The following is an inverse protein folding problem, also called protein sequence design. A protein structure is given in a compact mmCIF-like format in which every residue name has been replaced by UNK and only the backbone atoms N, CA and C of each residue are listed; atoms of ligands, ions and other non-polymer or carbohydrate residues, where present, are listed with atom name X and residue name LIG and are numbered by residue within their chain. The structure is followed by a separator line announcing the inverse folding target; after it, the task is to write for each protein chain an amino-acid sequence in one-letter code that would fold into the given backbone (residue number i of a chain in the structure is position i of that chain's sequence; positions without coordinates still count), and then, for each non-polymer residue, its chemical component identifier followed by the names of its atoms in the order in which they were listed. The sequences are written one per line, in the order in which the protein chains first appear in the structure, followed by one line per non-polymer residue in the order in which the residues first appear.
data_IF_001008357224
#
_entry.id   IF_001008357224
#
_cell.length_a   1.000
_cell.length_b   1.000
_cell.length_c   1.000
_cell.angle_alpha   90.00
_cell.angle_beta   90.00
_cell.angle_gamma   90.00
#
_symmetry.space_group_name_H-M   'P 1'
#
loop_
_entity.id
_entity.type
_entity.pdbx_description
1 polymer ?
#
# COMPACT_ATOMS: atom_id res chain seq x y z
N UNK A 1 39.63 45.81 -21.10
CA UNK A 1 38.90 45.66 -19.80
C UNK A 1 38.18 43.93 -19.86
N UNK A 2 38.99 43.53 -18.90
CA UNK A 2 38.36 42.20 -18.98
C UNK A 2 37.09 41.34 -19.03
N UNK A 3 36.69 41.10 -19.19
CA UNK A 3 35.15 40.52 -19.45
C UNK A 3 35.00 39.61 -18.08
N UNK A 4 34.18 40.09 -17.34
CA UNK A 4 33.49 39.78 -15.60
C UNK A 4 32.51 38.89 -16.08
N UNK A 5 31.78 38.47 -16.87
CA UNK A 5 30.58 37.83 -17.50
C UNK A 5 30.44 36.20 -16.72
N UNK A 6 31.65 35.88 -17.49
CA UNK A 6 31.56 34.30 -16.45
C UNK A 6 31.48 34.22 -14.86
N UNK A 7 31.57 34.99 -14.16
CA UNK A 7 31.91 35.06 -13.27
C UNK A 7 30.39 35.06 -12.40
N UNK A 8 29.20 35.74 -13.10
CA UNK A 8 27.68 36.24 -13.00
C UNK A 8 27.06 34.59 -13.28
N UNK A 9 27.42 33.80 -13.99
CA UNK A 9 26.69 32.83 -14.06
C UNK A 9 26.83 31.53 -13.31
N UNK A 10 27.98 31.44 -12.62
CA UNK A 10 27.77 30.89 -11.79
C UNK A 10 26.94 30.65 -10.22
N UNK A 11 27.15 31.80 -9.82
CA UNK A 11 25.27 32.23 -8.53
C UNK A 11 24.19 32.27 -9.28
N UNK A 12 24.18 32.39 -10.51
CA UNK A 12 22.63 32.49 -11.24
C UNK A 12 22.61 30.77 -11.66
N UNK A 13 23.54 30.31 -11.84
CA UNK A 13 22.93 28.60 -11.84
C UNK A 13 23.26 27.91 -10.11
N UNK A 14 23.84 28.37 -9.43
CA UNK A 14 23.55 27.99 -8.21
C UNK A 14 22.73 27.87 -8.11
N UNK A 15 21.15 29.47 -8.31
CA UNK A 15 20.33 29.60 -7.64
C UNK A 15 19.23 28.49 -8.14
N UNK A 16 19.63 28.81 -9.58
CA UNK A 16 18.57 27.51 -10.61
C UNK A 16 18.78 26.35 -9.92
N UNK A 17 19.91 25.71 -9.67
CA UNK A 17 19.85 24.52 -9.22
C UNK A 17 19.32 24.22 -7.88
N UNK A 18 19.23 25.20 -6.73
CA UNK A 18 19.01 25.14 -5.93
C UNK A 18 17.09 25.40 -5.55
N UNK A 19 16.64 26.32 -6.63
CA UNK A 19 15.25 26.07 -6.86
C UNK A 19 15.03 24.56 -7.42
N UNK A 20 15.26 23.46 -7.68
CA UNK A 20 15.42 22.68 -8.76
C UNK A 20 15.42 21.90 -7.47
N UNK A 21 16.42 21.54 -6.84
CA UNK A 21 16.51 20.84 -5.56
C UNK A 21 15.85 21.11 -4.63
N UNK A 22 15.29 22.80 -4.48
CA UNK A 22 13.98 22.57 -3.09
C UNK A 22 12.50 22.34 -3.69
N UNK A 23 12.02 22.93 -4.67
CA UNK A 23 11.39 21.60 -5.72
C UNK A 23 10.96 20.23 -5.41
N UNK A 24 12.23 19.73 -5.98
CA UNK A 24 12.24 18.51 -6.01
C UNK A 24 11.93 17.48 -4.44
N UNK A 25 12.43 18.19 -3.31
CA UNK A 25 12.56 17.74 -1.92
C UNK A 25 11.15 18.32 -1.23
N UNK A 26 10.30 19.27 -1.97
CA UNK A 26 9.00 19.43 -1.24
C UNK A 26 7.98 18.16 -1.88
N UNK A 27 8.64 17.52 -2.90
CA UNK A 27 7.28 16.70 -3.80
C UNK A 27 7.55 14.97 -2.75
N UNK A 28 6.10 14.56 -2.14
CA UNK A 28 5.91 13.43 -1.56
C UNK A 28 6.51 12.56 -1.96
N UNK A 29 7.34 11.43 -1.90
CA UNK A 29 7.78 10.36 -3.09
C UNK A 29 6.51 9.61 -2.66
N UNK A 30 5.83 9.61 -1.84
CA UNK A 30 4.87 8.27 -1.38
C UNK A 30 3.56 8.35 -2.33
N UNK A 31 3.41 9.69 -2.81
CA UNK A 31 2.45 10.26 -3.68
C UNK A 31 2.76 9.73 -5.36
N UNK A 32 2.46 8.73 -5.47
CA UNK A 32 3.07 7.87 -6.61
C UNK A 32 1.70 7.80 -7.16
N UNK A 33 0.98 8.52 -8.56
CA UNK A 33 0.33 9.01 -9.15
C UNK A 33 -0.02 7.60 -9.93
N UNK A 34 -1.13 6.61 -9.69
CA UNK A 34 -1.28 5.56 -9.78
C UNK A 34 -1.16 5.55 -11.05
N UNK A 35 -0.56 4.71 -12.30
CA UNK A 35 -0.88 4.17 -13.33
C UNK A 35 -1.68 3.24 -13.23
N UNK A 36 -2.03 2.56 -12.10
CA UNK A 36 -2.96 1.64 -11.80
C UNK A 36 -4.42 1.75 -11.69
N UNK A 37 -4.25 2.88 -10.88
CA UNK A 37 -5.91 3.87 -10.41
C UNK A 37 -6.81 3.53 -11.04
N UNK A 38 -7.90 2.72 -11.06
CA UNK A 38 -9.22 2.15 -11.46
C UNK A 38 -8.88 1.24 -12.65
N UNK A 39 -7.83 0.64 -12.14
CA UNK A 39 -8.20 -0.73 -12.94
C UNK A 39 -8.47 -2.02 -11.61
N UNK A 40 -8.71 -2.96 -12.33
CA UNK A 40 -9.38 -3.94 -11.54
C UNK A 40 -8.04 -4.60 -11.00
N UNK A 41 -8.10 -5.56 -9.69
CA UNK A 41 -7.12 -6.30 -9.45
C UNK A 41 -7.35 -7.46 -10.35
N UNK A 42 -6.07 -7.73 -10.32
CA UNK A 42 -5.55 -8.91 -11.18
C UNK A 42 -6.15 -10.35 -10.99
N UNK A 43 -6.68 -11.18 -11.89
CA UNK A 43 -6.55 -12.59 -11.65
C UNK A 43 -5.84 -13.31 -10.73
N UNK A 44 -5.96 -14.02 -9.77
CA UNK A 44 -5.06 -14.76 -8.88
C UNK A 44 -5.93 -16.01 -8.20
N UNK A 45 -5.06 -16.89 -7.95
CA UNK A 45 -5.39 -18.24 -6.91
C UNK A 45 -4.32 -18.30 -6.30
N UNK A 46 -4.22 -18.21 -4.84
CA UNK A 46 -3.13 -18.08 -3.90
C UNK A 46 -3.47 -19.10 -2.60
N UNK A 47 -3.00 -19.74 -1.85
CA UNK A 47 -2.76 -20.27 -0.99
C UNK A 47 -2.52 -19.45 0.04
N UNK A 48 -3.79 -19.59 1.11
CA UNK A 48 -3.85 -18.84 2.42
C UNK A 48 -2.86 -19.54 3.21
N UNK A 49 -2.05 -18.10 4.32
CA UNK A 49 -0.91 -18.41 4.78
C UNK A 49 -1.07 -19.78 5.84
N UNK A 50 -1.90 -19.15 6.61
CA UNK A 50 -2.20 -19.95 7.93
C UNK A 50 -3.00 -21.57 7.64
N UNK A 51 -3.99 -21.38 6.31
CA UNK A 51 -3.79 -22.61 5.95
C UNK A 51 -4.03 -22.68 4.30
N UNK A 52 -2.83 -23.80 4.31
CA UNK A 52 -2.69 -24.31 2.75
C UNK A 52 -3.11 -24.64 1.87
N UNK A 53 -3.74 -25.44 2.69
CA UNK A 53 -4.97 -26.02 1.37
C UNK A 53 -6.32 -25.10 1.26
N UNK A 54 -6.43 -24.21 1.24
CA UNK A 54 -7.58 -23.27 1.27
C UNK A 54 -6.56 -22.43 0.35
N UNK A 55 -7.59 -21.89 -0.35
CA UNK A 55 -7.36 -20.82 -1.68
C UNK A 55 -8.26 -20.15 -2.00
N UNK A 56 -7.28 -18.72 -1.58
CA UNK A 56 -8.31 -17.62 -1.76
C UNK A 56 -7.79 -17.32 -3.36
N UNK A 57 -9.08 -16.56 -4.11
CA UNK A 57 -9.23 -16.21 -5.19
C UNK A 57 -9.37 -14.74 -5.47
N UNK A 58 -9.71 -13.85 -6.27
CA UNK A 58 -10.16 -12.75 -6.55
C UNK A 58 -11.61 -12.33 -6.33
N UNK A 59 -12.47 -14.04 -6.88
CA UNK A 59 -13.80 -13.89 -6.52
C UNK A 59 -14.76 -13.36 -5.19
N UNK A 60 -13.38 -13.64 -4.34
CA UNK A 60 -13.67 -13.89 -2.43
C UNK A 60 -14.06 -12.32 -2.06
N UNK A 61 -13.15 -11.55 -3.18
CA UNK A 61 -12.67 -10.13 -2.61
C UNK A 61 -13.74 -9.44 -3.20
N UNK A 62 -14.89 -9.90 -4.31
CA UNK A 62 -15.83 -9.20 -4.78
C UNK A 62 -17.35 -9.03 -4.38
N UNK A 63 -18.02 -7.97 -4.38
CA UNK A 63 -19.15 -7.89 -3.22
C UNK A 63 -18.97 -7.51 -1.87
N UNK A 64 -17.57 -6.94 -1.68
CA UNK A 64 -16.78 -5.89 -0.59
C UNK A 64 -16.25 -5.47 -0.34
N UNK A 65 -15.80 -4.26 0.10
CA UNK A 65 -14.72 -3.05 0.03
C UNK A 65 -13.63 -3.87 0.65
N UNK A 66 -12.03 -4.00 0.26
CA UNK A 66 -11.12 -4.41 0.22
C UNK A 66 -10.46 -4.07 0.82
N UNK A 67 -9.49 -4.15 1.79
CA UNK A 67 -7.83 -3.28 1.69
C UNK A 67 -7.14 -4.53 1.73
N UNK A 68 -6.19 -4.21 1.16
CA UNK A 68 -4.71 -5.42 0.70
C UNK A 68 -3.60 -4.60 1.37
N UNK A 69 -3.31 -5.34 2.24
CA UNK A 69 -1.74 -4.65 2.74
C UNK A 69 -0.47 -5.66 2.65
N UNK A 70 0.71 -5.43 1.72
CA UNK A 70 1.83 -5.81 1.17
C UNK A 70 2.56 -6.13 2.37
N UNK A 71 3.00 -6.91 3.03
CA UNK A 71 3.52 -7.22 4.12
C UNK A 71 4.62 -8.34 3.78
N UNK A 72 5.86 -8.42 4.47
CA UNK A 72 6.62 -9.71 4.95
C UNK A 72 7.30 -9.93 6.43
N UNK A 73 7.44 -10.69 6.35
CA UNK A 73 8.64 -10.93 7.92
C UNK A 73 9.65 -10.46 7.76
N UNK A 74 10.57 -10.38 6.66
CA UNK A 74 11.76 -9.65 6.75
C UNK A 74 12.03 -8.32 6.74
N UNK A 75 10.77 -7.50 6.53
CA UNK A 75 10.15 -6.04 6.68
C UNK A 75 10.09 -5.17 7.96
N UNK A 76 11.05 -4.60 8.38
CA UNK A 76 11.06 -4.28 9.78
C UNK A 76 9.68 -2.97 9.91
N UNK A 77 9.49 -2.02 9.26
CA UNK A 77 8.38 -1.32 8.72
C UNK A 77 7.05 -1.98 9.22
N UNK A 78 6.93 -3.06 8.01
CA UNK A 78 5.77 -3.56 8.20
C UNK A 78 5.27 -4.07 9.45
N UNK A 79 6.33 -4.55 10.24
CA UNK A 79 5.62 -5.22 11.74
C UNK A 79 5.40 -3.83 12.91
N UNK A 80 5.64 -3.15 12.13
CA UNK A 80 5.50 -1.19 12.80
C UNK A 80 4.07 -1.30 12.80
N UNK A 81 3.66 -1.01 11.57
CA UNK A 81 2.24 -0.48 11.01
C UNK A 81 1.37 -2.01 11.33
N UNK A 82 1.91 -3.28 11.87
CA UNK A 82 0.31 -3.96 12.40
C UNK A 82 -0.58 -3.70 13.44
N UNK A 83 0.10 -3.05 14.30
CA UNK A 83 -0.76 -2.58 15.75
C UNK A 83 -1.63 -1.70 15.32
N UNK A 84 -1.55 -0.86 14.53
CA UNK A 84 -2.10 0.30 13.56
C UNK A 84 -3.35 -0.06 12.47
N UNK A 85 -2.81 -1.24 11.94
CA UNK A 85 -3.72 -1.91 10.75
C UNK A 85 -4.94 -2.56 11.50
N UNK A 86 -4.06 -3.27 12.50
CA UNK A 86 -5.26 -4.06 13.63
C UNK A 86 -6.29 -3.03 14.58
N UNK A 87 -5.94 -1.91 14.77
CA UNK A 87 -6.68 -1.00 15.34
C UNK A 87 -7.53 0.13 14.29
N UNK A 88 -7.19 -0.21 13.10
CA UNK A 88 -7.96 0.36 12.33
C UNK A 88 -8.69 -0.68 11.71
N UNK A 89 -8.42 -1.97 11.52
CA UNK A 89 -9.62 -2.95 10.82
C UNK A 89 -10.59 -3.54 12.29
N UNK A 90 -10.51 -3.36 13.39
CA UNK A 90 -11.26 -3.73 14.60
C UNK A 90 -12.61 -2.56 14.46
N UNK A 91 -12.17 -1.58 13.94
CA UNK A 91 -12.93 0.01 13.83
C UNK A 91 -13.79 -0.23 12.54
N UNK A 92 -13.70 -1.42 11.80
CA UNK A 92 -14.53 -1.06 10.55
C UNK A 92 -14.99 -2.72 10.32
N UNK A 93 -16.41 -2.56 10.38
CA UNK A 93 -17.10 -4.09 10.06
C UNK A 93 -17.70 -4.40 8.76
N UNK A 94 -17.46 -3.27 7.93
CA UNK A 94 -18.23 -3.78 6.56
C UNK A 94 -16.31 -3.73 5.89
N UNK A 95 -15.36 -3.57 6.09
CA UNK A 95 -14.23 -3.81 5.55
C UNK A 95 -13.48 -4.91 5.39
N UNK A 96 -13.33 -5.75 4.22
CA UNK A 96 -12.20 -6.64 4.35
C UNK A 96 -11.00 -6.44 4.70
N UNK A 97 -10.17 -6.89 5.68
CA UNK A 97 -8.32 -6.72 5.39
C UNK A 97 -8.21 -7.97 5.14
N UNK A 98 -7.11 -7.59 3.94
CA UNK A 98 -6.24 -8.74 4.03
C UNK A 98 -4.83 -8.63 3.47
N UNK A 99 -3.92 -9.54 4.22
CA UNK A 99 -2.35 -9.74 4.42
C UNK A 99 -1.99 -10.18 2.66
N UNK A 100 -1.48 -9.63 1.93
CA UNK A 100 -0.08 -9.68 0.78
C UNK A 100 0.89 -10.65 1.65
N UNK A 101 1.07 -11.75 1.87
CA UNK A 101 2.20 -12.05 2.20
C UNK A 101 3.70 -12.45 1.27
N UNK A 102 4.27 -11.39 0.75
CA UNK A 102 5.41 -10.95 0.08
C UNK A 102 6.40 -11.70 -0.21
N UNK A 103 6.97 -12.78 -1.30
CA UNK A 103 8.60 -13.17 -1.29
C UNK A 103 9.15 -14.08 0.18
N UNK A 104 8.58 -14.42 1.04
CA UNK A 104 8.43 -14.81 2.38
C UNK A 104 8.37 -16.21 2.82
N UNK A 105 9.16 -16.75 3.58
CA UNK A 105 9.33 -18.05 4.21
C UNK A 105 7.90 -18.22 4.84
N UNK A 106 6.96 -19.39 4.79
CA UNK A 106 5.44 -19.59 5.38
C UNK A 106 6.04 -19.41 6.58
N UNK A 107 6.79 -20.12 7.52
CA UNK A 107 7.20 -20.22 8.74
C UNK A 107 7.76 -18.77 9.78
N UNK A 108 8.25 -18.42 8.76
CA UNK A 108 8.69 -16.66 9.34
C UNK A 108 7.38 -16.11 9.50
N UNK A 109 6.50 -16.19 8.54
CA UNK A 109 5.71 -14.80 8.31
C UNK A 109 4.48 -15.32 9.39
N UNK A 110 4.16 -16.56 9.74
CA UNK A 110 3.61 -17.11 11.03
C UNK A 110 3.93 -16.71 11.64
N UNK A 111 5.31 -16.71 12.32
CA UNK A 111 5.47 -16.44 13.73
C UNK A 111 5.56 -14.86 13.91
N UNK A 112 5.72 -14.19 12.64
CA UNK A 112 5.30 -12.70 12.60
C UNK A 112 4.36 -12.13 13.51
N UNK A 113 3.26 -12.51 12.64
CA UNK A 113 1.89 -12.26 12.86
C UNK A 113 1.57 -12.65 14.23
N UNK A 114 2.22 -14.23 15.02
CA UNK A 114 2.10 -14.04 16.31
C UNK A 114 2.39 -13.61 17.36
N UNK A 115 3.35 -13.04 16.90
CA UNK A 115 4.09 -12.19 17.57
C UNK A 115 3.87 -11.04 17.76
N UNK A 116 3.97 -9.90 17.13
CA UNK A 116 3.27 -8.60 17.60
C UNK A 116 1.59 -8.51 16.67
N UNK A 117 1.27 -8.76 16.03
CA UNK A 117 -0.38 -8.67 15.37
C UNK A 117 -1.00 -9.63 14.53
N UNK A 118 -2.41 -9.65 14.25
CA UNK A 118 -2.52 -10.16 13.12
C UNK A 118 -4.17 -9.40 12.60
N UNK A 119 -4.02 -8.14 11.61
CA UNK A 119 -5.03 -7.46 11.48
C UNK A 119 -5.56 -7.96 10.27
N UNK A 120 -5.62 -9.23 9.87
CA UNK A 120 -6.23 -9.75 8.57
C UNK A 120 -6.84 -10.99 9.12
N UNK A 121 -8.21 -10.67 7.92
CA UNK A 121 -9.34 -11.80 8.03
C UNK A 121 -8.67 -12.84 7.06
N UNK A 122 -7.77 -12.96 6.29
CA UNK A 122 -6.93 -13.80 5.35
C UNK A 122 -5.44 -13.21 4.82
N UNK A 123 -4.75 -14.26 4.94
CA UNK A 123 -3.50 -13.51 4.38
C UNK A 123 -2.93 -14.86 2.56
N UNK A 124 -2.96 -14.05 1.67
CA UNK A 124 -1.93 -14.74 0.44
C UNK A 124 -1.23 -14.49 0.49
N UNK A 125 -0.62 -15.99 0.35
CA UNK A 125 0.42 -16.36 0.22
C UNK A 125 1.07 -16.72 -0.89
N UNK A 126 2.31 -15.57 -1.04
CA UNK A 126 2.73 -15.08 -2.35
C UNK A 126 4.33 -15.31 -2.65
N UNK A 127 4.70 -16.67 -2.11
CA UNK A 127 6.36 -16.57 -1.97
C UNK A 127 7.01 -16.25 -3.57
N UNK A 128 6.48 -16.76 -4.60
CA UNK A 128 6.99 -15.86 -5.53
C UNK A 128 6.70 -14.48 -6.48
N UNK A 129 6.22 -13.73 -5.29
CA UNK A 129 5.46 -12.34 -5.62
C UNK A 129 4.67 -12.08 -6.96
N UNK A 130 4.31 -13.33 -7.88
CA UNK A 130 3.38 -13.37 -8.67
C UNK A 130 2.59 -12.05 -8.20
N UNK A 131 1.32 -12.26 -7.45
CA UNK A 131 0.62 -11.60 -7.59
C UNK A 131 1.02 -9.84 -7.17
N UNK A 132 1.57 -9.86 -6.79
CA UNK A 132 2.49 -8.29 -6.02
C UNK A 132 2.93 -8.01 -7.06
N UNK A 133 3.63 -8.64 -7.43
CA UNK A 133 4.34 -7.84 -9.55
C UNK A 133 2.84 -7.57 -10.35
N UNK A 134 2.07 -8.25 -10.18
CA UNK A 134 0.77 -8.20 -11.24
C UNK A 134 -0.20 -7.45 -10.55
N UNK A 135 0.27 -6.26 -9.45
CA UNK A 135 -0.56 -5.33 -8.90
C UNK A 135 0.47 -3.74 -8.90
N UNK A 136 1.64 -3.92 -9.54
CA UNK A 136 2.48 -3.25 -9.74
C UNK A 136 3.39 -2.90 -8.26
N UNK A 137 3.22 -3.66 -7.34
CA UNK A 137 4.09 -3.84 -6.29
C UNK A 137 5.58 -3.47 -6.29
N UNK A 138 6.44 -2.76 -5.87
CA UNK A 138 7.32 -2.39 -5.87
C UNK A 138 7.96 -2.87 -4.70
N UNK A 139 7.51 -2.68 -3.62
CA UNK A 139 8.27 -2.35 -2.20
C UNK A 139 7.64 -2.95 -1.17
N UNK A 140 7.62 -3.19 0.19
CA UNK A 140 6.99 -3.65 1.46
C UNK A 140 7.31 -2.09 2.71
N UNK A 141 5.80 -1.37 3.40
CA UNK A 141 4.99 -1.87 3.06
C UNK A 141 4.25 -1.28 1.46
N UNK A 142 2.98 -1.97 1.36
CA UNK A 142 2.93 -0.86 0.80
C UNK A 142 0.74 -1.34 1.01
N UNK A 143 -0.07 -0.63 0.87
CA UNK A 143 -1.68 -0.82 1.33
C UNK A 143 -2.85 -0.26 0.14
N UNK A 144 -3.49 -0.80 -0.54
CA UNK A 144 -4.19 -0.94 -1.48
C UNK A 144 -5.80 -0.98 -0.70
N UNK A 145 -6.61 -0.28 -1.96
CA UNK A 145 -8.13 -0.12 -1.20
C UNK A 145 -8.69 -0.68 -2.22
N UNK A 146 -9.57 -1.32 -2.27
CA UNK A 146 -10.50 -2.03 -3.71
C UNK A 146 -11.67 -1.87 -3.21
N UNK A 147 -12.77 -1.38 -4.32
CA UNK A 147 -13.66 -1.46 -4.02
C UNK A 147 -14.56 -3.01 -4.45
N UNK A 148 -16.12 -2.90 -3.94
CA UNK A 148 -16.95 -4.06 -4.37
C UNK A 148 -16.62 -4.79 -5.59
N UNK A 149 -16.61 -3.57 -7.05
CA UNK A 149 -16.14 -4.25 -8.15
C UNK A 149 -14.96 -4.91 -8.34
N UNK A 150 -14.19 -4.89 -7.63
CA UNK A 150 -12.22 -5.23 -7.71
C UNK A 150 -11.90 -4.13 -8.23
N UNK A 151 -12.26 -2.98 -8.31
CA UNK A 151 -11.68 -1.86 -9.18
C UNK A 151 -10.36 -0.94 -7.72
N UNK A 152 -9.31 -1.26 -8.13
CA UNK A 152 -8.42 -0.40 -7.28
C UNK A 152 -8.63 0.79 -7.08
N UNK A 153 -8.69 1.58 -6.15
CA UNK A 153 -9.00 2.81 -5.46
C UNK A 153 -8.10 3.66 -5.56
N UNK A 154 -7.49 3.43 -4.66
CA UNK A 154 -6.14 4.16 -3.37
C UNK A 154 -4.48 3.27 -3.58
N UNK A 155 -3.41 3.43 -3.21
CA UNK A 155 -2.39 2.82 -2.59
C UNK A 155 -1.64 3.70 -2.03
N UNK A 156 -1.23 2.99 -1.40
CA UNK A 156 -0.22 4.12 -0.21
C UNK A 156 1.40 3.23 -0.13
N UNK A 157 2.25 3.41 -0.86
CA UNK A 157 3.58 2.99 -0.47
C UNK A 157 4.14 3.85 0.82
N UNK A 158 4.79 2.56 2.04
CA UNK A 158 4.99 3.01 2.81
C UNK A 158 4.46 2.73 4.32
N UNK A 159 5.53 2.73 5.11
CA UNK A 159 4.33 2.43 6.75
C UNK A 159 2.81 2.90 7.04
N UNK A 160 1.65 2.51 7.15
CA UNK A 160 0.38 2.98 7.43
C UNK A 160 0.73 3.74 9.02
N UNK A 161 -0.23 4.40 9.15
CA UNK A 161 -0.17 5.65 10.27
C UNK A 161 -1.78 6.16 10.40
N UNK A 162 -2.27 6.14 11.32
CA UNK A 162 -3.18 6.83 11.72
C UNK A 162 -4.37 7.80 10.95
N UNK A 163 -2.95 8.98 11.26
CA UNK A 163 -3.18 10.15 10.20
C UNK A 163 -3.49 9.60 8.73
N UNK A 164 -2.16 9.07 7.62
CA UNK A 164 -2.61 8.71 6.72
C UNK A 164 -3.80 7.95 6.30
N UNK A 165 -3.66 7.33 6.88
CA UNK A 165 -5.54 6.69 7.05
C UNK A 165 -6.67 7.19 6.83
N UNK A 166 -6.69 8.15 8.23
CA UNK A 166 -7.61 9.26 8.12
C UNK A 166 -7.45 10.08 6.86
N UNK A 167 -6.71 10.57 6.23
CA UNK A 167 -6.46 11.43 5.04
C UNK A 167 -7.06 11.06 3.86
N UNK A 168 -6.26 9.50 3.82
CA UNK A 168 -6.57 9.18 2.17
C UNK A 168 -7.17 7.95 2.10
N UNK A 169 -7.40 7.35 3.25
CA UNK A 169 -8.18 6.04 2.77
C UNK A 169 -10.30 6.25 3.58
N UNK A 170 -10.07 7.06 4.26
CA UNK A 170 -11.16 7.36 5.32
C UNK A 170 -12.24 8.28 4.14
N UNK A 171 -11.83 9.07 3.56
CA UNK A 171 -12.41 10.10 2.57
C UNK A 171 -13.39 9.11 1.50
N UNK A 172 -12.88 7.85 1.43
CA UNK A 172 -13.48 7.35 -0.07
C UNK A 172 -14.06 6.11 0.50
N UNK A 173 -13.72 5.34 1.51
CA UNK A 173 -15.16 4.80 2.62
C UNK A 173 -16.09 5.38 2.94
N UNK A 174 -16.14 7.09 3.61
CA UNK A 174 -16.78 7.74 4.08
C UNK A 174 -18.11 7.77 2.64
N UNK A 175 -17.39 8.16 1.63
CA UNK A 175 -18.09 8.22 0.18
C UNK A 175 -18.77 7.25 -0.22
N UNK A 176 -18.19 6.62 -0.19
CA UNK A 176 -19.25 4.61 -0.77
C UNK A 176 -19.97 4.05 0.65
N UNK A 177 -19.92 4.64 1.61
CA UNK A 177 -20.67 4.29 2.60
C UNK A 177 -22.91 5.25 2.24
N UNK A 178 -22.14 6.37 2.43
CA UNK A 178 -23.31 7.46 1.90
C UNK A 178 -23.84 6.76 0.61
N UNK A 179 -23.20 6.46 -0.29
CA UNK A 179 -23.93 5.64 -1.74
C UNK A 179 -25.00 4.68 -2.08
N UNK A 180 -24.56 4.07 -0.60
CA UNK A 180 -25.05 2.77 -0.07
C UNK A 180 -26.50 2.81 0.88
N UNK A 181 -26.91 4.08 1.04
CA UNK A 181 -27.93 4.61 1.40
C UNK A 181 -29.40 5.42 0.66
N UNK A 182 -30.06 4.63 0.19
CA UNK A 182 -31.24 5.20 -0.42
C UNK A 182 -32.06 5.99 0.10
#
# INVERSE_FOLDING_TARGET
MKQRWPWLLVPVLAFFLGLVLYSGLNRDPHHIELAEKNLPIPEFSLSELQQPEQKITRSQLLGKVTVINVWASWCASCKQELAVLDQIASSLNKVQFYGLNYRDERQAALNTLHRYSNPYQKNLYDPQGILALAMGVYGTPETWLIDADGIIRQRYAGEMTLEIWQQQFMPLLAQWAEAETP
#
